data_IF_451225788116
#
_entry.id   IF_451225788116
#
_cell.length_a   1.000
_cell.length_b   1.000
_cell.length_c   1.000
_cell.angle_alpha   90.00
_cell.angle_beta   90.00
_cell.angle_gamma   90.00
#
_symmetry.space_group_name_H-M   'P 1'
#
loop_
_entity.id
_entity.type
_entity.pdbx_description
1 polymer ?
#
# COMPACT_ATOMS: atom_id res chain seq x y z
N UNK A 1 -20.73 26.41 -1.13
CA UNK A 1 -19.43 26.53 -2.66
C UNK A 1 -18.70 25.05 -2.36
N UNK A 2 -18.31 24.19 -3.58
CA UNK A 2 -17.99 22.97 -3.87
C UNK A 2 -16.44 23.44 -3.57
N UNK A 3 -15.87 22.55 -2.79
CA UNK A 3 -14.07 22.66 -3.07
C UNK A 3 -13.74 22.25 -4.18
N UNK A 4 -13.08 22.97 -4.73
CA UNK A 4 -12.66 22.58 -6.41
C UNK A 4 -11.72 21.18 -6.19
N UNK A 5 -11.98 20.48 -7.34
CA UNK A 5 -10.85 19.08 -7.16
C UNK A 5 -9.48 19.68 -7.11
N UNK A 6 -8.67 18.39 -6.37
CA UNK A 6 -7.24 18.69 -6.45
C UNK A 6 -6.66 17.83 -7.54
N UNK A 7 -5.68 18.17 -8.53
CA UNK A 7 -4.85 17.42 -9.19
C UNK A 7 -3.70 17.50 -8.98
N UNK A 8 -3.07 16.71 -8.75
CA UNK A 8 -1.02 16.51 -8.59
C UNK A 8 -0.82 15.59 -9.87
N UNK A 9 0.27 15.76 -10.62
CA UNK A 9 1.08 15.80 -11.83
C UNK A 9 2.52 14.81 -11.12
N UNK A 10 2.62 13.64 -11.77
CA UNK A 10 4.07 13.32 -11.28
C UNK A 10 4.50 12.50 -12.83
N UNK A 11 6.29 12.42 -12.51
CA UNK A 11 6.91 11.42 -13.22
C UNK A 11 6.78 10.03 -12.70
N UNK A 12 6.43 9.36 -13.16
CA UNK A 12 6.02 7.70 -12.00
C UNK A 12 7.06 7.42 -12.37
N UNK A 13 8.18 7.18 -11.10
CA UNK A 13 9.23 6.02 -10.87
C UNK A 13 9.03 4.50 -10.38
N UNK A 14 9.33 3.86 -11.52
CA UNK A 14 9.85 2.59 -10.68
C UNK A 14 10.79 2.22 -9.76
N UNK A 15 10.38 2.39 -8.91
CA UNK A 15 11.77 2.25 -7.47
C UNK A 15 12.21 0.43 -7.02
N UNK A 16 11.37 -0.50 -7.47
CA UNK A 16 11.81 -1.91 -7.75
C UNK A 16 12.27 -2.36 -8.48
N UNK A 17 12.65 -1.64 -9.55
CA UNK A 17 13.46 -2.18 -10.83
C UNK A 17 14.05 -3.32 -10.56
N UNK A 18 15.05 -3.29 -9.54
CA UNK A 18 16.24 -4.36 -9.23
C UNK A 18 15.64 -5.25 -8.14
N UNK A 19 14.49 -5.18 -7.62
CA UNK A 19 14.01 -5.81 -6.20
C UNK A 19 13.80 -7.32 -6.38
N UNK A 20 13.85 -8.34 -5.32
CA UNK A 20 13.72 -9.28 -5.41
C UNK A 20 12.00 -9.59 -6.25
N UNK A 21 11.27 -8.82 -6.03
CA UNK A 21 10.08 -8.80 -6.68
C UNK A 21 10.06 -8.58 -8.39
N UNK A 22 10.24 -9.88 -9.23
CA UNK A 22 10.78 -9.53 -10.59
C UNK A 22 9.76 -9.27 -11.22
N UNK A 23 8.27 -9.01 -10.96
CA UNK A 23 7.43 -8.45 -11.86
C UNK A 23 7.37 -6.72 -12.21
N UNK A 24 8.62 -6.20 -11.45
CA UNK A 24 9.00 -4.57 -11.57
C UNK A 24 9.86 -4.46 -12.39
N UNK A 25 10.86 -5.66 -13.20
CA UNK A 25 11.94 -5.96 -14.03
C UNK A 25 11.19 -6.43 -15.61
N UNK A 26 11.55 -5.26 -16.61
CA UNK A 26 10.82 -5.72 -17.66
C UNK A 26 10.82 -6.82 -18.35
N UNK A 27 11.72 -8.22 -18.07
CA UNK A 27 12.20 -8.83 -19.23
C UNK A 27 11.03 -10.10 -18.46
N UNK A 28 10.48 -10.08 -17.01
CA UNK A 28 10.04 -10.74 -16.30
C UNK A 28 8.81 -10.30 -15.97
N UNK A 29 8.22 -9.24 -16.27
CA UNK A 29 6.78 -8.46 -16.94
C UNK A 29 6.79 -8.33 -17.79
N UNK A 30 7.16 -8.84 -19.12
CA UNK A 30 6.70 -9.34 -20.06
C UNK A 30 6.77 -10.19 -20.46
N UNK A 31 7.08 -11.63 -19.95
CA UNK A 31 6.58 -12.84 -19.42
C UNK A 31 5.18 -13.21 -19.49
N UNK A 32 4.35 -12.01 -18.57
CA UNK A 32 3.52 -12.21 -18.33
C UNK A 32 2.46 -11.32 -19.01
N UNK A 33 2.78 -10.48 -19.62
CA UNK A 33 1.80 -9.80 -20.93
C UNK A 33 1.93 -8.18 -20.67
N UNK A 34 3.07 -7.89 -19.90
CA UNK A 34 3.22 -6.52 -19.94
C UNK A 34 4.42 -5.49 -20.66
N UNK A 35 3.25 -4.40 -21.05
CA UNK A 35 4.67 -3.93 -21.49
C UNK A 35 5.90 -3.80 -20.90
N UNK A 36 6.18 -4.07 -19.83
CA UNK A 36 7.84 -3.58 -19.26
C UNK A 36 7.39 -3.88 -17.75
N UNK A 37 8.44 -3.57 -16.65
CA UNK A 37 8.12 -4.04 -15.47
C UNK A 37 7.52 -2.15 -14.62
N UNK A 38 6.53 -2.99 -14.00
CA UNK A 38 5.52 -2.48 -13.84
C UNK A 38 5.92 -1.05 -12.55
N UNK A 39 5.54 0.17 -11.96
CA UNK A 39 5.70 0.90 -11.35
C UNK A 39 4.85 0.10 -9.94
N UNK A 40 5.35 0.09 -8.84
CA UNK A 40 4.94 -0.56 -7.83
C UNK A 40 3.73 -0.04 -7.46
N UNK A 41 2.28 -0.91 -6.74
CA UNK A 41 1.28 0.15 -6.68
C UNK A 41 1.08 0.56 -5.58
N UNK A 42 2.11 0.36 -4.87
CA UNK A 42 2.40 1.28 -3.30
C UNK A 42 3.39 3.08 -4.09
N UNK A 43 3.31 3.33 -4.95
CA UNK A 43 3.79 4.46 -5.48
C UNK A 43 2.64 4.91 -5.97
N UNK A 44 1.79 4.39 -7.22
CA UNK A 44 0.58 4.64 -7.53
C UNK A 44 -0.45 4.80 -6.38
N UNK A 45 -0.46 4.29 -5.08
CA UNK A 45 -0.99 4.99 -3.73
C UNK A 45 -0.74 6.11 -3.55
N UNK A 46 0.65 6.21 -3.26
CA UNK A 46 1.07 7.51 -3.02
C UNK A 46 0.88 8.71 -3.49
N UNK A 47 0.43 8.79 -4.84
CA UNK A 47 0.40 9.88 -5.83
C UNK A 47 -1.34 9.82 -5.54
N UNK A 48 -2.26 8.94 -5.37
CA UNK A 48 -3.16 9.37 -4.61
C UNK A 48 -3.52 10.03 -3.11
N UNK A 49 -2.89 9.35 -2.38
CA UNK A 49 -2.56 10.43 -0.62
C UNK A 49 -2.46 11.77 -1.32
N UNK A 50 -1.14 11.38 -1.90
CA UNK A 50 -0.30 13.08 -2.08
C UNK A 50 -1.94 13.80 -2.62
N UNK A 51 -2.77 14.12 -3.24
CA UNK A 51 -4.01 14.76 -3.92
C UNK A 51 -4.63 14.52 -2.43
N UNK A 52 -4.94 13.59 -2.19
CA UNK A 52 -6.04 13.77 -0.80
C UNK A 52 -5.44 14.54 0.21
N UNK A 53 -4.01 14.50 0.11
CA UNK A 53 -3.63 15.45 1.44
C UNK A 53 -3.23 16.93 1.44
N UNK A 54 -3.38 17.41 0.06
CA UNK A 54 -3.67 18.30 -0.68
C UNK A 54 -4.90 19.35 -0.81
N UNK A 55 -5.72 18.44 -0.47
CA UNK A 55 -7.40 18.71 -0.60
C UNK A 55 -7.32 18.78 1.44
N UNK A 56 -7.09 17.62 2.05
CA UNK A 56 -7.69 17.95 3.66
C UNK A 56 -6.74 18.61 4.42
N UNK A 57 -5.41 18.59 4.11
CA UNK A 57 -3.80 18.73 4.70
C UNK A 57 -3.46 17.50 6.09
N UNK A 58 -3.16 17.85 7.22
CA UNK A 58 -3.28 17.49 8.41
C UNK A 58 -4.31 16.83 8.92
N UNK A 59 -5.29 17.21 8.84
CA UNK A 59 -6.98 16.60 9.21
C UNK A 59 -7.15 15.66 9.17
N UNK A 60 -6.94 15.03 7.95
CA UNK A 60 -6.75 13.51 7.13
C UNK A 60 -6.07 12.58 8.00
N UNK A 61 -4.75 13.21 8.27
CA UNK A 61 -3.92 11.83 9.04
C UNK A 61 -4.34 11.45 10.43
N UNK A 62 -5.33 12.20 11.01
CA UNK A 62 -5.87 12.04 12.42
C UNK A 62 -7.02 11.07 12.43
N UNK A 63 -7.42 10.76 11.25
CA UNK A 63 -8.71 9.84 11.32
C UNK A 63 -9.58 9.62 10.38
N UNK A 64 -8.76 10.00 8.89
CA UNK A 64 -9.45 9.65 7.94
C UNK A 64 -9.23 8.05 7.03
N UNK A 65 -9.72 8.02 5.66
CA UNK A 65 -8.82 6.64 5.50
C UNK A 65 -8.80 6.63 3.78
N UNK A 66 -8.21 6.40 3.17
CA UNK A 66 -8.21 5.76 1.85
C UNK A 66 -7.92 4.69 1.48
N UNK A 67 -9.07 4.20 0.20
CA UNK A 67 -8.85 2.81 -0.23
C UNK A 67 -8.53 3.05 -1.75
N UNK A 68 -8.20 2.27 -2.51
CA UNK A 68 -7.46 2.14 -3.86
C UNK A 68 -7.60 0.52 -4.30
N UNK A 69 -8.18 0.76 -5.89
CA UNK A 69 -7.82 -0.41 -6.78
C UNK A 69 -7.11 -0.37 -8.09
N UNK A 70 -5.83 -1.12 -8.44
CA UNK A 70 -4.54 -0.78 -9.17
C UNK A 70 -5.39 -1.68 -10.27
N UNK A 71 -6.07 -0.53 -11.17
CA UNK A 71 -6.81 -1.55 -12.37
C UNK A 71 -5.54 -1.76 -13.81
N UNK A 72 -4.76 -0.96 -14.18
CA UNK A 72 -3.52 -0.79 -15.08
C UNK A 72 -2.75 -0.72 -14.82
N UNK A 73 -1.33 -1.25 -15.43
CA UNK A 73 -0.46 -0.73 -14.85
C UNK A 73 0.19 0.57 -15.22
N UNK A 74 1.15 1.53 -14.51
CA UNK A 74 1.48 2.53 -14.56
C UNK A 74 3.29 2.41 -14.50
N UNK A 75 4.16 2.66 -15.68
CA UNK A 75 4.96 2.81 -16.13
C UNK A 75 6.07 3.19 -15.92
N UNK A 76 7.73 3.00 -15.70
CA UNK A 76 8.29 4.04 -15.21
C UNK A 76 8.36 5.04 -16.69
N UNK A 77 8.55 6.40 -15.69
CA UNK A 77 8.91 7.79 -16.93
C UNK A 77 7.55 8.13 -17.60
N UNK A 78 6.10 7.48 -17.25
CA UNK A 78 4.87 7.89 -17.50
C UNK A 78 4.64 8.94 -16.95
N UNK A 79 4.06 9.83 -17.63
CA UNK A 79 3.26 11.24 -16.71
C UNK A 79 1.49 10.06 -16.30
N UNK A 80 1.90 10.82 -15.21
CA UNK A 80 0.67 9.97 -14.64
C UNK A 80 0.08 11.46 -13.60
N UNK A 81 -1.64 11.42 -13.79
CA UNK A 81 -1.99 12.46 -13.15
C UNK A 81 -3.50 12.01 -11.88
N UNK A 82 -2.88 12.30 -10.65
CA UNK A 82 -4.03 12.03 -9.35
C UNK A 82 -4.99 13.37 -9.52
N UNK A 83 -6.35 12.42 -9.32
CA UNK A 83 -7.16 13.83 -9.05
C UNK A 83 -8.15 13.06 -7.96
N UNK A 84 -8.38 14.06 -6.98
CA UNK A 84 -9.33 13.69 -5.54
C UNK A 84 -10.36 15.05 -5.67
N UNK A 85 -11.47 14.46 -6.23
CA UNK A 85 -12.76 15.54 -6.70
C UNK A 85 -13.52 14.84 -5.71
N UNK A 86 -14.27 15.68 -4.84
CA UNK A 86 -15.53 16.11 -4.08
C UNK A 86 -16.68 15.40 -4.70
N UNK A 87 -17.03 13.94 -3.91
CA UNK A 87 -18.35 13.27 -4.33
C UNK A 87 -19.83 13.82 -3.55
N UNK A 88 -20.71 13.33 -4.06
CA UNK A 88 -21.94 13.90 -3.26
C UNK A 88 -22.21 13.58 -1.25
N UNK A 89 -21.27 12.66 -1.20
CA UNK A 89 -21.13 12.05 0.10
C UNK A 89 -20.29 13.12 0.69
N UNK A 90 -20.92 13.78 1.89
CA UNK A 90 -20.04 15.00 2.63
C UNK A 90 -18.52 14.07 3.04
N UNK A 91 -17.73 15.05 3.37
CA UNK A 91 -16.38 14.74 3.56
C UNK A 91 -15.63 13.63 3.05
N UNK A 92 -15.71 13.72 1.51
CA UNK A 92 -15.71 12.32 0.88
C UNK A 92 -15.21 12.64 -0.17
N UNK A 93 -13.88 12.38 -1.39
CA UNK A 93 -13.68 12.43 -1.95
C UNK A 93 -13.55 11.22 -3.37
N UNK A 94 -13.59 11.21 -4.61
CA UNK A 94 -13.57 10.00 -5.46
C UNK A 94 -11.98 11.02 -5.96
N UNK A 95 -11.17 9.50 -5.69
CA UNK A 95 -9.95 9.17 -6.68
C UNK A 95 -9.74 8.39 -7.69
N UNK A 96 -9.12 8.89 -8.54
CA UNK A 96 -8.34 8.36 -10.09
C UNK A 96 -6.79 8.78 -9.99
N UNK A 97 -6.36 7.40 -10.51
CA UNK A 97 -4.75 7.99 -11.45
C UNK A 97 -4.99 7.34 -12.68
N UNK A 98 -4.64 8.42 -13.63
CA UNK A 98 -4.75 8.29 -15.29
C UNK A 98 -3.67 8.94 -15.74
N UNK A 99 -3.40 7.94 -16.51
CA UNK A 99 -2.08 8.57 -17.47
C UNK A 99 -2.04 9.41 -18.38
N UNK A 100 -1.13 9.88 -19.89
CA UNK A 100 -1.59 10.92 -20.60
C UNK A 100 -2.86 10.53 -21.60
N UNK A 101 -3.26 9.46 -21.55
CA UNK A 101 -4.27 8.64 -22.72
C UNK A 101 -5.46 9.09 -21.85
N UNK A 102 -5.72 9.56 -20.68
CA UNK A 102 -6.70 9.42 -19.56
C UNK A 102 -7.55 7.89 -19.22
N UNK A 103 -6.43 7.07 -19.77
CA UNK A 103 -6.61 5.35 -18.68
C UNK A 103 -6.64 5.69 -17.45
N UNK A 104 -7.50 5.17 -17.08
CA UNK A 104 -7.66 5.13 -15.32
C UNK A 104 -6.92 3.38 -14.52
N UNK A 105 -5.38 4.52 -14.10
CA UNK A 105 -4.47 3.37 -13.64
C UNK A 105 -4.96 2.49 -12.29
N UNK A 106 -5.39 3.54 -11.60
CA UNK A 106 -6.22 3.23 -10.33
C UNK A 106 -7.49 3.84 -10.22
N UNK A 107 -8.37 3.27 -9.65
CA UNK A 107 -9.07 4.42 -8.82
C UNK A 107 -9.48 3.65 -6.97
N UNK A 108 -10.46 4.77 -6.60
CA UNK A 108 -10.56 4.58 -5.31
C UNK A 108 -11.78 5.90 -4.33
N UNK A 109 -11.67 5.96 -3.31
CA UNK A 109 -12.09 7.31 -2.36
C UNK A 109 -11.35 7.29 -1.24
N UNK A 110 -11.33 8.34 -0.43
CA UNK A 110 -10.85 8.61 0.56
C UNK A 110 -11.96 9.72 1.41
N UNK A 111 -11.84 9.30 2.65
CA UNK A 111 -12.97 10.50 3.53
C UNK A 111 -11.62 10.94 4.90
N UNK A 112 -12.61 12.14 5.13
CA UNK A 112 -11.46 13.21 6.23
C UNK A 112 -11.71 12.34 7.33
N UNK A 113 -12.72 12.17 7.23
CA UNK A 113 -13.59 11.26 9.12
C UNK A 113 -13.74 9.86 8.69
N UNK A 114 -14.19 9.15 9.29
CA UNK A 114 -14.56 7.96 8.87
C UNK A 114 -13.71 5.90 9.05
N UNK A 115 -12.26 7.02 9.82
CA UNK A 115 -11.78 5.64 10.23
C UNK A 115 -12.18 4.39 11.01
N UNK A 116 -12.08 3.15 10.97
CA UNK A 116 -12.86 2.44 11.59
C UNK A 116 -12.38 2.02 12.90
N UNK A 117 -12.68 0.91 13.99
CA UNK A 117 -12.53 0.88 15.15
C UNK A 117 -10.81 0.78 14.90
N UNK A 118 -10.11 1.66 15.77
CA UNK A 118 -8.41 1.58 15.70
C UNK A 118 -8.36 -0.01 16.43
N UNK A 119 -7.50 -0.34 15.49
CA UNK A 119 -6.89 -2.03 15.70
C UNK A 119 -6.07 -2.20 17.24
N UNK A 120 -6.53 -3.21 18.23
CA UNK A 120 -6.00 -3.53 19.37
C UNK A 120 -4.39 -4.38 19.42
N UNK A 121 -4.14 -3.96 20.22
CA UNK A 121 -2.82 -5.09 19.74
C UNK A 121 -2.86 -6.27 20.47
N UNK A 122 -4.04 -6.70 21.46
CA UNK A 122 -4.53 -7.47 21.85
C UNK A 122 -5.08 -8.40 20.66
N UNK A 123 -5.77 -7.82 19.74
CA UNK A 123 -6.04 -8.49 18.52
C UNK A 123 -4.73 -8.88 17.30
N UNK A 124 -3.99 -8.05 17.34
CA UNK A 124 -2.82 -7.94 16.75
C UNK A 124 -1.87 -8.45 17.55
N UNK A 125 -1.33 -9.70 18.12
CA UNK A 125 0.04 -10.44 19.11
C UNK A 125 1.29 -9.95 18.25
N UNK A 126 2.10 -10.11 18.94
CA UNK A 126 3.53 -9.51 17.96
C UNK A 126 3.80 -10.96 17.48
N UNK A 127 4.62 -11.78 17.32
CA UNK A 127 5.08 -12.93 16.89
C UNK A 127 6.57 -13.03 15.99
N UNK A 128 7.08 -13.62 16.26
CA UNK A 128 8.45 -13.56 15.45
C UNK A 128 8.76 -13.94 13.71
N UNK A 129 9.27 -13.29 13.40
CA UNK A 129 9.12 -13.88 11.45
C UNK A 129 9.50 -15.29 11.41
N UNK A 130 8.59 -16.12 10.88
CA UNK A 130 9.23 -17.20 10.33
C UNK A 130 10.67 -17.37 9.41
N UNK A 131 11.76 -18.36 9.85
CA UNK A 131 12.99 -18.28 9.15
C UNK A 131 12.04 -18.41 7.77
N UNK A 132 13.76 -17.73 6.50
CA UNK A 132 13.44 -17.15 5.69
C UNK A 132 13.03 -19.10 4.32
N UNK A 133 13.75 -19.76 5.07
CA UNK A 133 14.00 -21.01 4.21
C UNK A 133 12.57 -21.81 4.45
N UNK A 134 11.30 -21.62 5.95
CA UNK A 134 10.55 -22.16 6.82
C UNK A 134 9.33 -21.41 6.38
N UNK A 135 9.10 -19.83 5.46
CA UNK A 135 8.02 -19.73 4.69
C UNK A 135 7.41 -20.37 4.26
N UNK A 136 5.98 -20.60 3.94
CA UNK A 136 5.21 -21.23 3.77
C UNK A 136 4.88 -21.34 2.10
N UNK A 137 4.69 -22.09 1.13
CA UNK A 137 4.29 -21.54 -0.12
C UNK A 137 3.06 -20.71 -0.71
N UNK A 138 3.08 -19.86 -1.64
CA UNK A 138 1.83 -18.50 -1.79
C UNK A 138 0.95 -19.89 -2.57
N UNK A 139 0.45 -20.92 -1.40
CA UNK A 139 -0.79 -21.40 -1.75
C UNK A 139 -1.77 -21.19 -0.73
N UNK A 140 -3.40 -21.85 -0.88
CA UNK A 140 -4.33 -21.92 -0.26
C UNK A 140 -4.15 -22.53 0.95
N UNK A 141 -3.50 -23.74 0.99
CA UNK A 141 -3.44 -24.90 1.99
C UNK A 141 -2.40 -24.34 2.53
N UNK A 142 -1.42 -23.45 2.34
CA UNK A 142 -0.10 -23.33 2.95
C UNK A 142 -0.22 -22.26 3.77
N UNK A 143 -1.01 -21.25 3.13
CA UNK A 143 -1.21 -20.06 3.67
C UNK A 143 -2.89 -19.18 3.85
N UNK A 144 -3.62 -20.04 4.20
CA UNK A 144 -4.98 -19.96 4.69
C UNK A 144 -5.36 -19.09 5.75
N UNK A 145 -6.67 -18.67 5.38
CA UNK A 145 -7.00 -17.72 6.30
C UNK A 145 -6.97 -18.09 8.05
N UNK A 146 -6.57 -16.94 8.70
CA UNK A 146 -6.41 -17.23 10.01
C UNK A 146 -4.86 -17.45 10.86
N UNK A 147 -3.95 -17.58 8.95
CA UNK A 147 -2.32 -17.33 9.62
C UNK A 147 -2.24 -15.98 9.97
N UNK A 148 -1.59 -16.45 11.35
CA UNK A 148 -1.21 -15.10 12.19
C UNK A 148 0.23 -14.73 11.57
N UNK A 149 0.71 -13.57 10.94
CA UNK A 149 1.71 -13.08 10.29
C UNK A 149 2.92 -13.15 11.26
N UNK A 150 4.17 -13.03 11.20
CA UNK A 150 5.10 -12.63 12.23
C UNK A 150 5.38 -11.13 11.73
N UNK A 151 5.48 -10.22 13.11
CA UNK A 151 5.98 -8.79 12.65
C UNK A 151 6.71 -8.28 12.17
N UNK A 152 6.85 -7.32 11.45
CA UNK A 152 7.78 -6.30 10.99
C UNK A 152 8.16 -5.30 11.78
N UNK A 153 8.84 -5.05 12.60
CA UNK A 153 9.67 -3.98 13.09
C UNK A 153 10.77 -3.08 13.37
N UNK A 154 10.33 -1.97 13.43
CA UNK A 154 11.88 -0.23 13.06
C UNK A 154 11.80 0.63 14.05
N UNK A 155 12.56 1.37 14.27
CA UNK A 155 12.81 2.35 14.66
C UNK A 155 12.45 3.39 13.74
N UNK A 156 11.36 4.25 14.20
CA UNK A 156 10.96 5.66 13.29
C UNK A 156 12.24 6.47 13.20
N UNK A 157 12.25 6.77 12.23
CA UNK A 157 13.00 7.96 11.98
C UNK A 157 12.74 8.70 10.76
N UNK A 158 12.02 10.67 10.92
CA UNK A 158 11.28 10.90 10.40
C UNK A 158 12.05 11.61 9.05
N UNK A 159 13.67 11.54 9.47
CA UNK A 159 14.47 11.86 8.27
C UNK A 159 14.51 10.96 7.62
N UNK A 160 14.66 9.61 7.71
CA UNK A 160 14.64 8.16 6.53
C UNK A 160 13.60 8.15 6.25
N UNK A 161 12.19 8.53 6.49
CA UNK A 161 11.13 8.48 6.54
C UNK A 161 10.70 9.48 4.97
N UNK A 162 11.27 11.17 5.37
CA UNK A 162 11.44 11.98 4.18
C UNK A 162 12.20 11.05 3.10
N UNK A 163 13.09 10.87 3.16
CA UNK A 163 13.91 10.40 2.54
C UNK A 163 13.39 9.21 1.16
N UNK A 164 12.79 8.33 1.83
CA UNK A 164 12.11 6.78 1.38
C UNK A 164 10.77 7.68 0.76
N UNK A 165 10.07 8.77 0.97
CA UNK A 165 9.17 9.56 0.46
C UNK A 165 9.62 10.05 -1.01
N UNK A 166 10.89 10.43 -1.10
CA UNK A 166 11.27 11.17 -1.95
C UNK A 166 11.89 10.11 -3.10
N UNK A 167 12.36 9.18 -2.99
CA UNK A 167 13.63 8.37 -3.30
C UNK A 167 11.99 7.27 -4.20
N UNK A 168 11.19 6.53 -3.34
CA UNK A 168 10.23 6.11 -3.50
C UNK A 168 8.90 6.74 -4.29
N UNK A 169 8.47 7.10 -3.94
CA UNK A 169 7.24 7.97 -4.50
C UNK A 169 7.48 9.17 -5.13
N UNK A 170 8.88 9.72 -5.21
CA UNK A 170 8.85 11.17 -5.82
C UNK A 170 8.61 12.25 -5.30
N UNK A 171 7.54 12.05 -4.24
CA UNK A 171 7.27 12.79 -3.71
C UNK A 171 7.74 13.79 -2.15
N UNK A 172 7.84 14.90 -2.38
CA UNK A 172 8.70 15.90 -0.97
C UNK A 172 7.19 15.96 -0.26
N UNK A 173 6.96 14.60 0.77
CA UNK A 173 5.69 15.13 1.61
C UNK A 173 5.71 15.94 2.36
N UNK A 174 4.77 16.63 2.27
CA UNK A 174 4.44 18.08 2.98
C UNK A 174 4.11 18.17 4.86
N UNK A 175 3.66 16.96 5.17
CA UNK A 175 3.19 16.93 6.51
C UNK A 175 4.86 17.09 7.62
N UNK A 176 3.76 17.73 8.33
CA UNK A 176 5.06 17.90 9.48
C UNK A 176 5.63 16.86 10.62
N UNK A 177 4.18 15.84 10.25
CA UNK A 177 4.78 14.41 10.93
C UNK A 177 6.09 14.07 9.97
N UNK A 178 6.12 13.95 9.07
CA UNK A 178 7.08 13.15 8.15
C UNK A 178 6.92 11.91 7.90
N UNK A 179 6.09 11.99 7.86
CA UNK A 179 4.99 10.32 7.74
C UNK A 179 4.31 10.04 6.33
N UNK A 180 4.34 9.33 5.49
CA UNK A 180 3.98 9.06 3.86
C UNK A 180 3.01 7.84 4.24
N UNK A 181 1.57 8.08 4.42
CA UNK A 181 0.68 6.99 4.82
C UNK A 181 0.96 6.30 3.58
N UNK A 182 1.90 5.75 2.60
CA UNK A 182 1.86 5.19 1.59
C UNK A 182 3.33 4.16 2.21
N UNK A 183 3.87 4.50 3.09
CA UNK A 183 5.03 3.80 4.03
C UNK A 183 3.89 2.79 4.93
N UNK A 184 3.16 2.78 4.97
CA UNK A 184 2.21 1.91 5.78
C UNK A 184 1.83 0.61 4.71
N UNK A 185 1.68 0.72 3.23
CA UNK A 185 1.24 -0.04 2.69
C UNK A 185 2.82 -0.50 2.28
N UNK A 186 3.77 -0.02 1.67
CA UNK A 186 5.43 -0.21 1.67
C UNK A 186 5.51 -1.35 2.73
N UNK A 187 5.09 -1.07 4.14
CA UNK A 187 5.20 -2.00 5.18
C UNK A 187 4.95 -2.96 5.12
N UNK A 188 3.62 -3.07 4.63
CA UNK A 188 2.30 -4.07 4.30
C UNK A 188 3.09 -5.24 3.07
N UNK A 189 3.78 -4.95 2.59
CA UNK A 189 4.40 -5.33 1.21
C UNK A 189 5.60 -6.04 1.73
N UNK A 190 6.24 -5.48 2.82
CA UNK A 190 7.55 -5.82 3.34
C UNK A 190 6.73 -7.05 4.96
N UNK A 191 6.18 -6.81 5.31
CA UNK A 191 5.17 -7.77 5.94
C UNK A 191 4.84 -9.66 5.24
N UNK A 192 4.52 -8.91 4.09
CA UNK A 192 3.85 -10.44 3.47
C UNK A 192 5.13 -11.38 2.59
N UNK A 193 6.11 -10.39 2.47
CA UNK A 193 7.13 -11.01 2.21
C UNK A 193 8.51 -11.53 2.72
N UNK A 194 7.80 -11.47 3.99
CA UNK A 194 8.93 -11.77 5.17
C UNK A 194 8.19 -13.34 5.49
N UNK A 195 6.94 -13.36 5.15
CA UNK A 195 5.87 -13.97 5.62
C UNK A 195 5.64 -15.54 4.53
N UNK A 196 5.64 -14.89 3.67
CA UNK A 196 5.32 -16.47 2.29
C UNK A 196 6.85 -16.50 1.69
N UNK A 197 7.14 -17.35 0.90
CA UNK A 197 7.93 -17.42 -0.56
C UNK A 197 7.35 -17.16 -1.54
N UNK A 198 7.14 -15.66 -1.47
CA UNK A 198 7.28 -15.27 -3.26
C UNK A 198 7.69 -15.27 -4.28
N UNK A 199 7.74 -15.70 -5.30
CA UNK A 199 7.67 -15.01 -6.75
C UNK A 199 7.33 -13.94 -6.85
N UNK A 200 7.42 -13.97 -8.77
CA UNK A 200 6.91 -12.48 -8.93
C UNK A 200 5.57 -12.41 -8.17
N UNK A 201 4.72 -11.26 -8.26
CA UNK A 201 3.78 -10.80 -7.16
C UNK A 201 3.35 -9.47 -7.42
N UNK A 202 1.90 -9.32 -7.11
CA UNK A 202 1.07 -8.15 -7.44
C UNK A 202 0.26 -7.37 -7.01
N UNK A 203 0.47 -6.25 -5.83
CA UNK A 203 -0.33 -5.50 -4.98
C UNK A 203 -1.40 -5.10 -5.92
N UNK A 204 -2.66 -5.45 -5.44
CA UNK A 204 -3.79 -4.84 -6.56
C UNK A 204 -4.57 -4.31 -5.57
N UNK A 205 -5.26 -3.98 -4.34
CA UNK A 205 -5.95 -2.76 -3.59
C UNK A 205 -5.57 -3.07 -1.88
N UNK A 206 -5.37 -1.89 -1.52
CA UNK A 206 -5.76 -1.24 -0.76
C UNK A 206 -6.64 -0.82 0.31
N UNK A 207 -6.81 -0.50 1.49
CA UNK A 207 -8.01 0.37 2.32
C UNK A 207 -7.13 0.60 3.52
N UNK A 208 -6.75 1.95 3.97
CA UNK A 208 -5.47 2.13 4.85
C UNK A 208 -6.84 3.13 5.99
N UNK A 209 -7.16 3.08 6.59
CA UNK A 209 -7.78 3.71 7.94
C UNK A 209 -6.09 4.39 8.87
N UNK A 210 -6.22 5.68 9.15
CA UNK A 210 -5.46 6.37 9.52
C UNK A 210 -5.95 6.47 11.22
N UNK A 211 -5.25 6.95 12.55
CA UNK A 211 -5.55 6.90 13.73
C UNK A 211 -4.52 7.60 13.97
N UNK A 212 -3.26 8.40 13.52
CA UNK A 212 -2.09 9.32 13.85
C UNK A 212 -1.08 8.79 12.92
N UNK A 213 -0.04 9.46 13.56
CA UNK A 213 1.26 9.46 12.97
C UNK A 213 2.09 9.15 13.77
N UNK A 214 3.31 8.30 13.82
CA UNK A 214 4.46 7.82 14.43
C UNK A 214 5.58 8.77 14.99
N UNK A 215 6.04 9.20 16.23
CA UNK A 215 6.49 10.36 16.33
C UNK A 215 8.23 9.39 16.38
N UNK A 216 9.45 10.25 15.98
CA UNK A 216 10.67 10.00 15.90
C UNK A 216 11.09 9.41 16.93
N UNK A 217 12.05 8.24 16.61
CA UNK A 217 12.27 7.18 17.96
C UNK A 217 11.72 6.23 18.39
N UNK A 218 9.91 6.28 18.16
CA UNK A 218 9.10 5.18 18.49
C UNK A 218 9.74 4.09 17.95
N UNK A 219 8.78 2.86 18.38
CA UNK A 219 8.72 1.41 17.26
C UNK A 219 7.71 1.57 17.30
N UNK A 220 8.24 1.31 15.79
CA UNK A 220 6.88 1.07 14.91
C UNK A 220 7.08 -0.40 15.00
N UNK A 221 5.52 -1.34 14.75
CA UNK A 221 5.47 -2.74 14.44
C UNK A 221 3.84 -3.06 13.91
N UNK A 222 4.54 -3.41 12.52
CA UNK A 222 3.24 -4.21 11.65
C UNK A 222 2.96 -5.30 12.75
N UNK A 223 1.61 -5.82 12.71
CA UNK A 223 1.03 -6.86 13.01
C UNK A 223 0.26 -7.39 11.87
N UNK A 224 -0.49 -8.96 11.71
CA UNK A 224 -1.48 -9.14 11.28
C UNK A 224 -1.95 -10.62 11.07
N UNK A 225 -2.89 -10.75 9.99
CA UNK A 225 -3.53 -12.11 9.75
C UNK A 225 -3.48 -12.39 8.45
N UNK A 226 -3.89 -13.41 8.20
CA UNK A 226 -4.40 -13.60 6.80
C UNK A 226 -6.32 -13.79 7.01
N UNK A 227 -6.64 -12.53 6.33
CA UNK A 227 -8.52 -12.81 6.24
C UNK A 227 -8.69 -13.87 5.03
N UNK A 228 -8.14 -13.79 4.34
CA UNK A 228 -8.41 -14.87 3.15
C UNK A 228 -7.52 -15.47 1.96
N UNK A 229 -7.50 -16.61 1.76
CA UNK A 229 -6.32 -16.99 0.53
C UNK A 229 -7.27 -17.90 -0.39
N UNK A 230 -7.56 -17.40 -2.02
CA UNK A 230 -8.40 -17.58 -2.80
C UNK A 230 -8.00 -17.95 -4.23
N UNK A 231 -8.25 -18.67 -5.20
CA UNK A 231 -8.47 -18.39 -6.45
C UNK A 231 -8.62 -17.32 -7.02
N UNK A 232 -8.65 -16.50 -8.32
CA UNK A 232 -9.48 -16.01 -8.95
C UNK A 232 -8.61 -16.31 -10.43
N UNK A 233 -9.30 -16.34 -11.28
CA UNK A 233 -8.63 -16.52 -12.60
C UNK A 233 -7.36 -17.02 -12.74
N UNK A 234 -7.57 -18.64 -12.04
CA UNK A 234 -6.26 -18.95 -12.06
C UNK A 234 -4.91 -18.25 -11.04
N UNK A 235 -4.98 -17.17 -10.96
CA UNK A 235 -3.98 -16.52 -9.93
C UNK A 235 -4.54 -16.74 -8.32
N UNK A 236 -3.26 -17.11 -7.26
CA UNK A 236 -3.57 -17.37 -6.04
C UNK A 236 -3.79 -15.69 -5.58
N UNK A 237 -4.93 -15.54 -4.92
CA UNK A 237 -5.02 -14.11 -4.08
C UNK A 237 -5.06 -14.15 -2.78
N UNK A 238 -3.81 -13.44 -1.86
CA UNK A 238 -4.32 -13.26 -0.39
C UNK A 238 -4.95 -12.07 -0.10
N UNK A 239 -5.89 -11.57 1.07
CA UNK A 239 -6.00 -11.02 1.44
C UNK A 239 -5.85 -10.19 2.92
N UNK A 240 -4.99 -9.19 3.33
CA UNK A 240 -4.64 -9.58 5.01
C UNK A 240 -5.52 -8.31 5.77
N UNK A 241 -4.86 -8.52 7.39
CA UNK A 241 -5.86 -7.36 7.92
C UNK A 241 -4.46 -7.14 8.64
N UNK A 242 -3.96 -5.94 8.97
CA UNK A 242 -2.47 -5.66 9.20
C UNK A 242 -3.00 -4.10 10.36
N UNK A 243 -2.59 -4.30 11.71
CA UNK A 243 -2.54 -3.34 12.84
C UNK A 243 -0.83 -2.54 12.46
N UNK A 244 -1.07 -1.55 12.31
CA UNK A 244 -0.16 -0.47 12.44
C UNK A 244 0.10 0.10 13.72
N UNK A 245 1.12 -0.02 14.78
CA UNK A 245 1.65 0.53 16.12
C UNK A 245 2.43 1.29 16.01
N UNK A 246 2.58 2.81 16.73
CA UNK A 246 4.01 2.66 17.13
C UNK A 246 3.86 3.01 18.35
N UNK A 247 4.50 2.90 19.62
CA UNK A 247 5.02 2.18 20.92
C UNK A 247 3.79 1.32 21.39
N UNK A 248 3.26 0.79 20.97
CA UNK A 248 1.64 -0.07 20.86
C UNK A 248 0.46 0.92 20.74
N UNK A 249 0.65 2.43 20.46
CA UNK A 249 -0.41 3.21 19.85
C UNK A 249 -0.93 2.66 19.20
N UNK A 250 -1.93 2.50 18.27
CA UNK A 250 -2.16 1.94 16.50
C UNK A 250 -2.28 3.61 16.31
N UNK A 251 -1.39 3.37 14.98
CA UNK A 251 -1.52 4.50 14.14
C UNK A 251 -1.81 4.22 12.46
N UNK A 252 -2.21 3.28 12.41
CA UNK A 252 -3.05 2.84 11.37
C UNK A 252 -3.77 1.19 11.16
N UNK A 253 -4.86 0.81 10.32
CA UNK A 253 -4.80 0.06 10.02
C UNK A 253 -5.12 -0.34 8.44
N UNK A 254 -4.43 -1.42 7.47
CA UNK A 254 -4.17 -1.93 6.53
C UNK A 254 -4.74 -3.10 6.33
N UNK A 255 -6.01 -2.91 5.55
CA UNK A 255 -6.80 -4.09 4.49
C UNK A 255 -5.33 -4.18 2.97
N UNK A 256 -5.15 -5.05 2.86
CA UNK A 256 -4.02 -5.34 1.90
C UNK A 256 -4.35 -6.63 0.95
N UNK A 257 -4.47 -6.58 0.08
CA UNK A 257 -4.71 -7.56 -1.20
C UNK A 257 -3.70 -7.77 -1.86
N UNK A 258 -3.39 -8.72 -2.41
CA UNK A 258 -2.23 -9.27 -3.57
C UNK A 258 -2.53 -10.33 -4.21
N UNK A 259 -2.26 -10.72 -5.27
CA UNK A 259 -1.40 -12.00 -6.20
C UNK A 259 -0.18 -12.45 -5.99
N UNK A 260 -0.62 -13.57 -4.98
CA UNK A 260 0.69 -14.08 -4.35
C UNK A 260 1.75 -14.90 -5.00
N UNK A 261 0.74 -15.66 -6.16
CA UNK A 261 1.31 -16.43 -7.31
C UNK A 261 0.33 -16.30 -8.50
N UNK A 262 1.17 -15.97 -9.46
CA UNK A 262 0.79 -15.67 -10.75
C UNK A 262 0.31 -16.84 -11.68
N UNK A 263 -1.34 -17.05 -12.28
CA UNK A 263 -1.89 -17.41 -13.31
C UNK A 263 -0.38 -19.03 -14.22
N UNK A 264 -0.19 -19.58 -14.66
CA UNK A 264 0.88 -19.94 -15.31
C UNK A 264 2.20 -20.26 -14.67
N UNK A 265 2.25 -20.09 -13.55
CA UNK A 265 3.13 -20.29 -12.72
C UNK A 265 3.30 -21.57 -12.21
N UNK A 266 4.41 -22.28 -12.57
CA UNK A 266 3.97 -23.80 -11.98
C UNK A 266 5.07 -23.42 -10.23
#
# INVERSE_FOLDING_TARGET
MSTPATHYQIIAYNYSFDSDNKIHSDDVAKKYGFKGGLVPGVADFAYLARATYDHWGEAWLSGGTIEAKFIKPVYHGETAFATATPSDEPNTLSLALTNVDGVICAAGSANLVGAGTAPSPADFPSIPLPDENARPAPEIATFPAGTRLGAYEYDFDASTSTQEAVEKFVDPWPSAARWHPAIALHDANRILRANVALGPWIHTASKLDLFGTPVNGERVSLRGNVLNTFERRGHIMTELDLGVFAANRPIARVKHTAIIRLAGTA
#
